data_IF_167429006849
#
_entry.id   IF_167429006849
#
_cell.length_a   1.000
_cell.length_b   1.000
_cell.length_c   1.000
_cell.angle_alpha   90.00
_cell.angle_beta   90.00
_cell.angle_gamma   90.00
#
_symmetry.space_group_name_H-M   'P 1'
#
loop_
_entity.id
_entity.type
_entity.pdbx_description
1 polymer ?
#
# COMPACT_ATOMS: atom_id res chain seq x y z
N UNK A 1 20.66 43.16 -2.20
CA UNK A 1 20.95 41.58 -2.08
C UNK A 1 19.83 40.35 -1.70
N UNK A 2 19.41 40.21 -3.38
CA UNK A 2 18.28 38.96 -3.80
C UNK A 2 18.34 38.30 -2.36
N UNK A 3 17.12 37.81 -1.77
CA UNK A 3 16.87 36.51 -0.89
C UNK A 3 16.12 35.77 -1.89
N UNK A 4 17.00 34.85 -2.60
CA UNK A 4 16.28 33.97 -3.48
C UNK A 4 15.50 32.51 -2.63
N UNK A 5 13.67 32.93 -2.80
CA UNK A 5 13.53 32.01 -2.17
C UNK A 5 13.09 30.76 -3.12
N UNK A 6 13.45 29.63 -2.68
CA UNK A 6 13.83 28.48 -3.08
C UNK A 6 12.19 27.96 -3.27
N UNK A 7 11.58 28.10 -4.62
CA UNK A 7 10.69 27.26 -4.93
C UNK A 7 10.38 25.42 -4.86
N UNK A 8 9.82 25.54 -3.47
CA UNK A 8 9.34 24.34 -3.52
C UNK A 8 8.36 23.93 -4.38
N UNK A 9 8.59 23.00 -5.95
CA UNK A 9 7.94 22.53 -6.71
C UNK A 9 6.64 21.74 -6.00
N UNK A 10 5.67 22.19 -5.53
CA UNK A 10 4.13 21.22 -5.39
C UNK A 10 4.05 20.30 -6.10
N UNK A 11 4.40 19.04 -6.38
CA UNK A 11 3.83 17.85 -6.90
C UNK A 11 3.01 17.80 -7.36
N UNK A 12 2.35 18.24 -8.24
CA UNK A 12 0.63 18.46 -8.04
C UNK A 12 0.14 16.92 -8.38
N UNK A 13 -0.79 15.98 -7.53
CA UNK A 13 -1.24 14.62 -7.74
C UNK A 13 -2.10 14.99 -8.36
N UNK A 14 -2.88 14.19 -9.77
CA UNK A 14 -3.67 14.83 -10.56
C UNK A 14 -5.07 13.63 -10.09
N UNK A 15 -5.94 14.03 -9.53
CA UNK A 15 -6.99 12.98 -9.46
C UNK A 15 -7.86 12.45 -10.88
N UNK A 16 -7.84 10.71 -10.76
CA UNK A 16 -8.42 10.47 -11.76
C UNK A 16 -9.40 9.06 -11.45
N UNK A 17 -10.37 8.90 -12.31
CA UNK A 17 -11.03 7.93 -12.26
C UNK A 17 -10.94 6.30 -11.87
N UNK A 18 -11.37 5.57 -11.18
CA UNK A 18 -10.89 4.36 -11.14
C UNK A 18 -11.05 3.68 -12.39
N UNK A 19 -10.01 2.86 -13.09
CA UNK A 19 -9.92 2.42 -13.95
C UNK A 19 -8.55 3.08 -14.85
N UNK A 20 -8.19 4.19 -14.79
CA UNK A 20 -7.83 4.99 -15.33
C UNK A 20 -6.11 5.49 -14.74
N UNK A 21 -6.18 4.74 -13.32
CA UNK A 21 -4.84 4.91 -12.57
C UNK A 21 -3.48 4.23 -13.37
N UNK A 22 -4.21 2.74 -14.61
CA UNK A 22 -2.92 2.03 -14.65
C UNK A 22 -2.72 3.29 -16.22
N UNK A 23 -1.97 2.63 -16.96
CA UNK A 23 -1.08 2.90 -18.02
C UNK A 23 -0.51 1.29 -18.98
N UNK A 24 0.14 1.73 -19.71
CA UNK A 24 1.10 0.72 -20.68
C UNK A 24 1.76 1.29 -20.72
N UNK A 25 3.04 0.34 -20.30
CA UNK A 25 4.81 0.19 -21.00
C UNK A 25 5.31 -0.92 -21.30
N UNK A 26 5.63 -0.67 -22.72
CA UNK A 26 6.10 -1.89 -23.56
C UNK A 26 5.06 -2.92 -23.27
N UNK A 27 4.06 -2.58 -23.90
CA UNK A 27 2.36 -3.66 -23.55
C UNK A 27 2.46 -4.12 -22.06
N UNK A 28 3.05 -3.74 -20.90
CA UNK A 28 3.34 -3.94 -19.77
C UNK A 28 1.78 -2.94 -19.08
N UNK A 29 0.93 -3.42 -18.21
CA UNK A 29 0.07 -2.89 -17.68
C UNK A 29 1.17 -1.86 -16.38
N UNK A 30 1.20 -0.80 -15.65
CA UNK A 30 1.73 0.03 -15.01
C UNK A 30 0.89 0.85 -14.17
N UNK A 31 0.96 1.38 -13.14
CA UNK A 31 0.46 2.52 -12.69
C UNK A 31 0.62 3.50 -13.08
N UNK A 32 0.10 4.70 -13.25
CA UNK A 32 0.54 5.60 -13.39
C UNK A 32 1.26 6.85 -12.69
N UNK A 33 2.28 7.76 -12.88
CA UNK A 33 2.88 8.58 -11.98
C UNK A 33 2.22 9.56 -11.62
N UNK A 34 2.01 9.77 -10.05
CA UNK A 34 1.65 11.56 -9.61
C UNK A 34 0.05 11.82 -9.70
N UNK A 35 -0.10 10.49 -9.32
CA UNK A 35 -2.09 10.02 -9.25
C UNK A 35 -2.65 9.90 -8.12
N UNK A 36 -4.38 10.51 -7.83
CA UNK A 36 -5.09 9.86 -6.83
C UNK A 36 -5.67 8.96 -7.43
N UNK A 37 -6.84 8.38 -7.03
CA UNK A 37 -7.42 7.33 -7.11
C UNK A 37 -8.15 7.26 -6.47
N UNK A 38 -10.09 6.36 -6.26
CA UNK A 38 -10.62 5.94 -5.16
C UNK A 38 -11.10 4.60 -5.80
N UNK A 39 -10.79 3.72 -5.42
CA UNK A 39 -11.12 2.24 -6.02
C UNK A 39 -13.13 2.30 -5.52
N UNK A 40 -13.43 1.36 -6.13
CA UNK A 40 -14.93 0.99 -6.02
C UNK A 40 -15.45 0.69 -4.65
N UNK A 41 -14.69 0.48 -3.65
CA UNK A 41 -14.50 -0.46 -2.06
C UNK A 41 -14.48 1.11 -1.15
N UNK A 42 -13.93 2.70 -1.96
CA UNK A 42 -14.37 3.43 -0.86
C UNK A 42 -12.72 3.97 -0.77
N UNK A 43 -11.77 2.63 -1.04
CA UNK A 43 -9.94 3.27 -0.83
C UNK A 43 -9.70 3.92 -1.71
N UNK A 44 -8.95 5.24 -1.23
CA UNK A 44 -8.10 6.23 -1.99
C UNK A 44 -6.56 5.95 -2.00
N UNK A 45 -6.21 5.80 -2.93
CA UNK A 45 -5.13 5.54 -3.15
C UNK A 45 -3.83 6.58 -3.69
N UNK A 46 -2.69 6.74 -3.31
CA UNK A 46 -1.73 7.49 -4.12
C UNK A 46 -0.50 7.25 -4.86
N UNK A 47 -0.43 7.53 -6.18
CA UNK A 47 1.03 7.18 -6.56
C UNK A 47 2.01 8.21 -7.01
N UNK A 48 3.16 7.79 -6.24
CA UNK A 48 4.63 8.55 -6.51
C UNK A 48 4.89 8.96 -7.95
N UNK A 49 5.90 9.88 -8.27
CA UNK A 49 6.78 9.83 -9.41
C UNK A 49 6.91 8.89 -10.91
N UNK A 50 7.53 7.61 -9.57
CA UNK A 50 7.92 6.74 -10.42
C UNK A 50 6.84 5.61 -10.73
N UNK A 51 5.72 5.92 -10.27
CA UNK A 51 4.30 4.97 -10.31
C UNK A 51 4.09 4.05 -9.12
N UNK A 52 4.43 3.83 -8.55
CA UNK A 52 4.39 3.19 -7.13
C UNK A 52 3.37 3.55 -6.41
N UNK A 53 2.63 2.89 -5.74
CA UNK A 53 1.76 2.99 -4.76
C UNK A 53 2.62 3.88 -3.35
N UNK A 54 2.06 5.41 -3.31
CA UNK A 54 3.03 5.96 -2.17
C UNK A 54 1.86 5.89 -0.81
N UNK A 55 0.67 5.73 -1.19
CA UNK A 55 -0.31 5.12 0.30
C UNK A 55 -1.19 4.72 -0.42
N UNK A 56 -2.16 4.26 0.71
CA UNK A 56 -3.69 3.99 0.53
C UNK A 56 -4.42 3.74 1.91
N UNK A 57 -5.62 4.79 1.82
CA UNK A 57 -6.40 5.01 2.87
C UNK A 57 -7.90 4.57 2.92
N UNK A 58 -8.71 4.92 3.90
CA UNK A 58 -9.96 4.21 3.99
C UNK A 58 -10.26 3.53 5.12
N UNK A 59 -12.11 3.86 5.08
CA UNK A 59 -12.49 2.73 6.32
C UNK A 59 -12.60 1.27 5.74
N UNK A 60 -11.90 0.26 6.35
CA UNK A 60 -11.82 -0.98 6.06
C UNK A 60 -13.11 -2.11 6.06
N UNK A 61 -13.78 -2.42 5.38
CA UNK A 61 -14.98 -3.50 5.16
C UNK A 61 -14.70 -4.90 4.63
N UNK A 62 -15.65 -5.63 5.64
CA UNK A 62 -15.25 -7.04 5.77
C UNK A 62 -15.86 -7.19 4.38
N UNK A 63 -15.13 -8.37 3.77
CA UNK A 63 -15.44 -9.65 2.58
C UNK A 63 -14.78 -10.01 1.58
N UNK A 64 -14.65 -10.42 0.21
CA UNK A 64 -13.69 -11.04 0.02
C UNK A 64 -13.56 -10.48 -1.39
N UNK A 65 -12.23 -9.71 -1.27
CA UNK A 65 -11.42 -9.60 -2.88
C UNK A 65 -11.19 -10.55 -3.62
N UNK A 66 -10.96 -10.13 -5.26
CA UNK A 66 -10.47 -11.01 -5.95
C UNK A 66 -8.98 -11.29 -5.94
N UNK A 67 -8.71 -12.20 -5.54
CA UNK A 67 -7.07 -12.31 -5.85
C UNK A 67 -6.39 -12.72 -7.48
N UNK A 68 -5.49 -12.21 -7.51
CA UNK A 68 -4.95 -12.74 -8.86
C UNK A 68 -3.15 -12.81 -8.64
N UNK A 69 -3.29 -13.83 -8.71
CA UNK A 69 -2.05 -14.88 -8.39
C UNK A 69 -0.63 -14.35 -9.41
N UNK A 70 -1.04 -14.30 -10.75
CA UNK A 70 -0.13 -13.53 -11.61
C UNK A 70 0.40 -12.11 -11.16
N UNK A 71 -0.30 -11.71 -10.92
CA UNK A 71 -0.05 -9.88 -10.14
C UNK A 71 1.07 -10.15 -8.78
N UNK A 72 0.43 -11.04 -7.90
CA UNK A 72 0.97 -11.39 -6.66
C UNK A 72 2.76 -12.30 -7.10
N UNK A 73 2.82 -12.50 -7.59
CA UNK A 73 4.15 -13.20 -8.35
C UNK A 73 4.72 -12.46 -9.14
N UNK A 74 4.34 -11.01 -9.82
CA UNK A 74 5.43 -10.45 -10.84
C UNK A 74 5.33 -8.54 -10.13
N UNK A 75 4.79 -8.54 -9.30
CA UNK A 75 4.72 -7.37 -8.38
C UNK A 75 6.39 -7.37 -7.97
N UNK A 76 6.57 -5.77 -8.18
CA UNK A 76 8.52 -5.26 -7.95
C UNK A 76 8.98 -6.00 -9.27
N UNK A 77 8.96 -6.59 -9.89
CA UNK A 77 9.82 -7.30 -11.23
C UNK A 77 11.25 -7.72 -10.79
N UNK A 78 12.22 -7.16 -11.34
CA UNK A 78 13.24 -7.09 -11.10
C UNK A 78 13.70 -6.49 -9.69
N UNK A 79 13.07 -5.75 -8.90
CA UNK A 79 13.33 -5.28 -7.46
C UNK A 79 12.28 -6.42 -6.77
N UNK A 80 12.11 -7.32 -7.09
CA UNK A 80 11.46 -8.14 -5.82
C UNK A 80 12.45 -9.26 -5.61
N UNK A 81 12.91 -9.53 -3.83
CA UNK A 81 13.56 -10.61 -3.71
C UNK A 81 12.67 -11.80 -4.14
N UNK A 82 12.72 -12.42 -4.85
CA UNK A 82 11.58 -13.59 -5.20
C UNK A 82 11.81 -14.43 -4.41
N UNK A 83 12.64 -14.93 -3.82
CA UNK A 83 12.54 -16.44 -2.78
C UNK A 83 12.44 -15.63 -1.07
N UNK A 84 12.35 -14.29 -1.00
CA UNK A 84 12.14 -13.96 0.05
C UNK A 84 10.60 -12.99 0.25
N UNK A 85 10.31 -12.68 -0.72
CA UNK A 85 9.20 -12.08 -0.62
C UNK A 85 7.74 -11.92 -1.30
N UNK A 86 6.74 -11.51 -0.90
CA UNK A 86 5.26 -12.22 -1.38
C UNK A 86 5.19 -11.34 -2.13
N UNK A 87 3.85 -11.11 -3.02
CA UNK A 87 3.28 -10.03 -3.22
C UNK A 87 2.42 -9.60 -2.11
N UNK A 88 2.28 -9.19 -0.82
CA UNK A 88 2.20 -8.53 -0.05
C UNK A 88 0.69 -7.71 -0.46
N UNK A 89 -0.63 -7.38 0.07
CA UNK A 89 -1.17 -6.66 0.00
C UNK A 89 -1.12 -5.55 0.95
N UNK A 90 -1.79 -4.47 0.30
CA UNK A 90 -1.87 -3.49 1.43
C UNK A 90 -2.81 -3.53 2.11
N UNK A 91 -4.22 -3.23 1.38
CA UNK A 91 -5.50 -3.75 2.16
C UNK A 91 -5.69 -5.35 1.68
N UNK A 92 -5.95 -6.08 2.39
CA UNK A 92 -6.21 -7.65 2.41
C UNK A 92 -7.07 -7.83 1.36
N UNK A 93 -7.11 -8.95 1.36
CA UNK A 93 -8.18 -9.52 0.24
C UNK A 93 -9.94 -9.65 1.39
N UNK A 94 -9.54 -10.16 2.55
CA UNK A 94 -11.01 -10.04 3.79
C UNK A 94 -11.32 -8.66 3.78
N UNK A 95 -10.70 -7.73 3.80
CA UNK A 95 -11.01 -6.71 3.80
C UNK A 95 -11.72 -5.73 2.00
N UNK A 96 -12.04 -6.80 1.35
CA UNK A 96 -12.02 -6.47 -0.58
C UNK A 96 -11.17 -5.53 -1.33
N UNK A 97 -9.53 -5.52 -0.99
CA UNK A 97 -8.87 -5.02 -1.12
C UNK A 97 -8.47 -5.79 -2.78
N UNK A 98 -8.07 -4.72 -3.42
CA UNK A 98 -8.02 -5.11 -5.11
C UNK A 98 -6.11 -6.42 -4.84
N UNK A 99 -7.01 -7.37 -6.09
CA UNK A 99 -5.99 -8.28 -6.12
C UNK A 99 -4.51 -8.09 -7.08
N UNK A 100 -5.00 -6.74 -7.64
CA UNK A 100 -3.90 -5.93 -9.05
C UNK A 100 -2.80 -5.15 -8.19
N UNK A 101 -2.11 -4.66 -9.04
CA UNK A 101 -0.63 -4.16 -8.99
C UNK A 101 -0.66 -2.56 -8.35
N UNK A 102 -1.80 -2.24 -8.15
CA UNK A 102 -2.57 -0.99 -7.79
C UNK A 102 -2.79 -1.25 -5.98
N UNK A 103 -2.62 -2.06 -5.53
CA UNK A 103 -3.05 -2.71 -4.22
C UNK A 103 -1.99 -3.67 -3.17
N UNK A 104 -0.83 -4.11 -4.37
CA UNK A 104 -0.42 -4.95 -4.07
C UNK A 104 1.70 -4.40 -3.78
N UNK A 105 2.14 -4.87 -3.20
CA UNK A 105 3.82 -4.75 -3.09
C UNK A 105 4.65 -5.93 -2.75
N UNK A 106 6.21 -5.97 -3.37
CA UNK A 106 6.88 -6.93 -2.37
C UNK A 106 7.06 -6.82 -1.43
N UNK A 107 6.65 -7.88 -0.49
CA UNK A 107 6.80 -7.65 0.77
C UNK A 107 7.32 -9.31 1.44
N UNK A 108 8.55 -8.58 2.76
CA UNK A 108 8.73 -9.93 2.86
C UNK A 108 8.14 -10.72 3.47
N UNK A 109 8.12 -12.38 2.81
CA UNK A 109 6.83 -13.45 3.55
C UNK A 109 7.07 -13.53 5.00
N UNK A 110 7.94 -13.29 5.42
CA UNK A 110 7.65 -13.76 6.79
C UNK A 110 6.59 -12.81 7.71
N UNK A 111 7.36 -11.09 7.48
CA UNK A 111 6.25 -9.92 7.54
C UNK A 111 5.03 -10.24 7.17
N UNK A 112 4.56 -10.64 5.94
CA UNK A 112 3.61 -10.34 5.61
C UNK A 112 2.23 -11.34 6.10
N UNK A 113 3.00 -12.92 5.82
CA UNK A 113 2.46 -13.97 6.86
C UNK A 113 2.32 -13.58 8.08
N UNK A 114 3.28 -12.73 8.92
CA UNK A 114 3.28 -13.18 10.41
C UNK A 114 2.79 -11.39 10.77
N UNK A 115 3.77 -10.35 11.39
CA UNK A 115 3.05 -9.30 11.65
C UNK A 115 2.22 -8.71 11.20
N UNK A 116 1.93 -8.54 10.03
CA UNK A 116 0.71 -8.11 8.89
C UNK A 116 -0.04 -8.19 8.96
N UNK A 117 -0.17 -9.67 9.08
CA UNK A 117 -1.13 -10.70 9.44
C UNK A 117 -2.21 -10.68 10.30
N UNK A 118 -1.06 -10.40 11.63
CA UNK A 118 -1.66 -10.49 13.02
C UNK A 118 -3.04 -8.99 12.99
N UNK A 119 -2.16 -7.58 12.36
CA UNK A 119 -2.85 -6.22 12.19
C UNK A 119 -4.38 -6.91 11.40
N UNK A 120 -3.94 -7.57 10.35
CA UNK A 120 -5.30 -7.76 9.12
C UNK A 120 -6.70 -8.55 10.78
N UNK A 121 -5.81 -9.45 10.71
CA UNK A 121 -6.83 -10.28 12.02
C UNK A 121 -7.37 -9.57 13.44
N UNK A 122 -6.68 -8.80 13.66
CA UNK A 122 -7.13 -7.14 14.88
C UNK A 122 -8.20 -6.53 14.05
N UNK A 123 -7.63 -5.91 13.03
CA UNK A 123 -9.02 -5.26 12.62
C UNK A 123 -9.95 -5.79 12.01
N UNK A 124 -10.12 -7.40 11.58
CA UNK A 124 -11.42 -7.71 11.32
C UNK A 124 -12.11 -8.40 12.46
N UNK A 125 -11.23 -8.78 13.27
CA UNK A 125 -11.94 -8.92 15.13
C UNK A 125 -13.13 -8.01 15.10
N UNK A 126 -12.12 -6.26 15.10
CA UNK A 126 -12.86 -5.52 15.55
C UNK A 126 -14.38 -4.67 14.88
N UNK A 127 -13.96 -5.21 13.42
CA UNK A 127 -14.81 -5.07 12.10
C UNK A 127 -16.31 -6.23 12.96
N UNK A 128 -16.29 -7.13 13.29
CA UNK A 128 -17.25 -8.34 13.69
C UNK A 128 -17.68 -8.11 15.04
N UNK A 129 -17.17 -6.98 15.96
CA UNK A 129 -18.05 -6.44 16.71
C UNK A 129 -18.55 -5.26 16.43
N UNK A 130 -18.45 -5.34 15.62
CA UNK A 130 -19.30 -3.73 15.13
C UNK A 130 -18.44 -2.56 14.75
N UNK A 131 -17.15 -2.62 15.25
CA UNK A 131 -16.29 -1.17 15.51
C UNK A 131 -16.30 -0.59 13.86
N UNK A 132 -15.59 0.22 13.77
CA UNK A 132 -15.19 1.14 12.53
C UNK A 132 -13.61 1.00 12.91
N UNK A 133 -13.24 0.79 11.45
CA UNK A 133 -11.73 0.30 11.37
C UNK A 133 -11.20 1.35 10.33
N UNK A 134 -10.34 2.40 10.74
CA UNK A 134 -9.66 3.63 9.66
C UNK A 134 -8.59 2.78 9.89
N UNK A 135 -8.00 3.18 8.07
CA UNK A 135 -6.58 3.05 8.23
C UNK A 135 -5.63 3.56 6.91
N UNK A 136 -4.63 4.01 7.47
CA UNK A 136 -3.57 4.72 6.33
C UNK A 136 -2.59 3.81 6.75
N UNK A 137 -1.97 3.42 4.87
CA UNK A 137 -0.60 3.01 4.59
C UNK A 137 0.25 3.58 4.06
N UNK A 138 1.34 3.70 4.40
CA UNK A 138 2.63 4.88 3.56
C UNK A 138 3.54 4.05 2.93
N UNK A 139 3.72 3.28 2.22
CA UNK A 139 4.82 2.31 2.11
C UNK A 139 5.90 3.44 1.65
N UNK A 140 6.87 3.19 2.06
CA UNK A 140 8.51 3.59 1.67
C UNK A 140 9.42 3.35 1.21
N UNK A 141 10.30 4.35 -0.19
CA UNK A 141 10.70 3.95 -0.55
C UNK A 141 12.51 4.31 -0.99
N UNK A 142 13.51 3.47 -0.84
CA UNK A 142 14.83 4.53 -1.15
C UNK A 142 14.88 4.01 -3.02
N UNK A 143 15.39 5.05 -3.19
CA UNK A 143 15.71 4.95 -4.73
C UNK A 143 14.81 5.02 -5.97
N UNK A 144 15.15 4.39 -6.61
CA UNK A 144 14.14 3.99 -7.93
C UNK A 144 13.57 2.38 -7.66
N UNK A 145 13.75 2.06 -6.51
CA UNK A 145 13.08 0.59 -5.98
C UNK A 145 11.53 0.57 -6.47
N UNK A 146 11.06 -0.33 -6.95
CA UNK A 146 9.70 -1.03 -6.78
C UNK A 146 9.20 -1.86 -5.32
N UNK A 147 10.35 -2.00 -4.78
CA UNK A 147 10.37 -2.87 -3.07
C UNK A 147 10.32 -1.68 -2.56
N UNK A 148 9.01 -1.71 -1.26
CA UNK A 148 9.23 -0.58 -0.51
C UNK A 148 10.22 -1.17 0.93
N UNK A 149 11.35 -0.08 1.54
CA UNK A 149 11.91 -0.40 2.13
C UNK A 149 11.30 -0.95 4.29
N UNK A 150 10.84 0.01 4.27
CA UNK A 150 9.38 -0.24 5.24
C UNK A 150 7.70 0.43 4.31
N UNK A 151 7.17 0.08 5.97
CA UNK A 151 5.55 0.68 6.05
C UNK A 151 5.43 1.57 7.09
N UNK A 152 5.21 2.33 7.02
CA UNK A 152 3.92 3.23 8.40
C UNK A 152 2.78 3.22 8.07
N UNK A 153 2.11 2.37 9.29
CA UNK A 153 0.93 2.29 9.34
C UNK A 153 0.45 3.24 10.41
N UNK A 154 -0.93 3.83 10.00
CA UNK A 154 -1.45 4.77 10.90
C UNK A 154 -3.16 4.01 11.17
N UNK A 155 -3.57 3.48 12.04
CA UNK A 155 -5.21 3.22 11.98
C UNK A 155 -6.00 3.51 13.38
N UNK A 156 -7.05 3.32 13.20
CA UNK A 156 -8.29 3.65 14.39
C UNK A 156 -8.96 2.49 14.51
N UNK A 157 -9.65 2.16 15.83
CA UNK A 157 -10.71 1.54 16.17
C UNK A 157 -11.60 2.00 16.84
N UNK A 158 -13.07 2.34 16.14
CA UNK A 158 -13.76 2.49 16.74
C UNK A 158 -13.47 3.97 17.28
N UNK A 159 -13.98 4.86 18.09
CA UNK A 159 -14.01 5.82 18.81
C UNK A 159 -12.34 6.12 19.39
N UNK A 160 -11.62 4.98 19.53
CA UNK A 160 -10.25 4.93 19.82
C UNK A 160 -9.39 6.22 19.63
N UNK A 161 -8.01 6.26 20.14
CA UNK A 161 -7.26 7.14 19.94
C UNK A 161 -6.90 6.23 18.20
N UNK A 162 -5.57 7.27 17.39
CA UNK A 162 -4.81 6.75 16.01
C UNK A 162 -3.23 5.97 16.98
N UNK A 163 -3.62 4.91 16.78
CA UNK A 163 -2.51 3.97 16.61
C UNK A 163 -1.36 4.24 15.45
N UNK A 164 0.06 4.08 15.70
CA UNK A 164 1.02 4.00 14.93
C UNK A 164 1.87 2.35 14.79
N UNK A 165 2.16 1.85 13.47
CA UNK A 165 2.70 0.52 13.26
C UNK A 165 4.12 1.19 12.19
N UNK A 166 5.18 0.97 12.80
CA UNK A 166 6.22 0.46 11.76
C UNK A 166 6.54 -0.54 11.52
N UNK A 167 7.00 -0.78 10.40
CA UNK A 167 7.07 -2.06 10.30
C UNK A 167 8.70 -2.22 8.66
N UNK A 168 9.64 -2.71 9.07
CA UNK A 168 11.14 -2.64 8.10
C UNK A 168 10.81 -3.64 7.21
N UNK A 169 10.58 -3.74 5.58
CA UNK A 169 10.54 -4.58 4.74
C UNK A 169 11.02 -5.86 4.87
N UNK A 170 11.64 -6.41 6.14
CA UNK A 170 12.43 -7.37 6.22
C UNK A 170 11.81 -8.67 7.23
N UNK A 171 12.82 -10.07 7.33
CA UNK A 171 12.38 -11.08 8.38
C UNK A 171 11.83 -10.31 9.41
N UNK A 172 10.49 -10.73 10.21
CA UNK A 172 10.16 -10.25 11.37
C UNK A 172 9.22 -8.89 11.88
N UNK A 173 9.83 -8.07 10.97
CA UNK A 173 9.23 -6.64 10.36
C UNK A 173 10.04 -5.53 11.17
N UNK A 174 11.41 -5.82 11.92
CA UNK A 174 12.64 -5.44 12.14
C UNK A 174 13.57 -5.56 11.93
N UNK A 175 14.46 -4.33 11.60
CA UNK A 175 15.77 -4.66 12.17
C UNK A 175 16.00 -5.06 13.50
N UNK A 176 17.11 -6.62 13.51
CA UNK A 176 17.14 -7.15 14.89
C UNK A 176 17.81 -5.32 15.62
N UNK A 177 17.89 -5.18 16.55
CA UNK A 177 18.24 -4.72 17.56
C UNK A 177 19.59 -5.43 18.34
#
# INVERSE_FOLDING_TARGET
MESGGVKGTEKSTVKVDYGDQFTKEKRKKVLRPDVEYTSKEGYTYTTDSEGRVASCEGSLQLGDGKRNNYAQRVVGGDDRLVDDDDGGHLIATIFKGSGNMDNLVPMNSNLNRGEWKKLEIEWAEALKLGDEVKVKILPNYNGGSKRPDSFFIRYRIGDGTWETKHFDNVRGGKLDE
#
